data_IF_209455584693
#
_entry.id   IF_209455584693
#
_cell.length_a   1.000
_cell.length_b   1.000
_cell.length_c   1.000
_cell.angle_alpha   90.00
_cell.angle_beta   90.00
_cell.angle_gamma   90.00
#
_symmetry.space_group_name_H-M   'P 1'
#
loop_
_entity.id
_entity.type
_entity.pdbx_description
1 polymer ?
#
# COMPACT_ATOMS: atom_id res chain seq x y z
N UNK A 1 9.20 27.01 2.68
CA UNK A 1 8.49 26.38 2.26
C UNK A 1 7.70 24.98 3.04
N UNK A 2 7.04 25.06 2.88
CA UNK A 2 6.03 23.58 4.07
C UNK A 2 6.90 22.39 3.26
N UNK A 3 7.11 21.37 4.07
CA UNK A 3 7.04 20.16 3.14
C UNK A 3 6.44 19.99 2.75
N UNK A 4 6.36 19.19 1.85
CA UNK A 4 5.78 18.41 0.64
C UNK A 4 4.54 17.01 1.45
N UNK A 5 3.76 16.93 1.57
CA UNK A 5 3.10 16.33 1.85
C UNK A 5 3.13 14.84 1.25
N UNK A 6 3.15 13.56 1.31
CA UNK A 6 3.30 12.81 0.62
C UNK A 6 1.76 11.81 0.37
N UNK A 7 0.83 11.72 -0.61
CA UNK A 7 -0.07 11.17 -0.40
C UNK A 7 0.17 9.29 -1.17
N UNK A 8 -1.05 8.82 -0.74
CA UNK A 8 -1.03 7.37 -1.01
C UNK A 8 -0.50 6.95 -2.79
N UNK A 9 -0.56 8.35 -4.05
CA UNK A 9 -0.70 8.03 -5.26
C UNK A 9 0.85 8.49 -5.54
N UNK A 10 1.47 8.77 -4.77
CA UNK A 10 2.63 9.03 -4.51
C UNK A 10 3.93 7.73 -4.52
N UNK A 11 3.43 6.91 -4.31
CA UNK A 11 3.41 5.65 -4.28
C UNK A 11 3.68 5.02 -5.52
N UNK A 12 3.18 5.61 -6.49
CA UNK A 12 3.36 5.02 -8.01
C UNK A 12 4.73 5.89 -8.61
N UNK A 13 5.27 7.28 -8.08
CA UNK A 13 5.87 7.56 -8.36
C UNK A 13 7.74 7.04 -8.29
N UNK A 14 7.24 6.43 -7.06
CA UNK A 14 8.33 5.34 -6.85
C UNK A 14 9.03 4.59 -7.66
N UNK A 15 10.40 4.36 -7.99
CA UNK A 15 10.99 3.01 -8.75
C UNK A 15 10.76 1.87 -8.08
N UNK A 16 10.58 1.00 -9.13
CA UNK A 16 10.44 -0.66 -8.56
C UNK A 16 11.37 -1.29 -7.02
N UNK A 17 12.51 -0.60 -7.25
CA UNK A 17 13.07 -1.11 -5.59
C UNK A 17 12.53 -0.35 -5.07
N UNK A 18 12.14 1.13 -4.81
CA UNK A 18 11.82 1.72 -3.40
C UNK A 18 10.27 1.33 -3.36
N UNK A 19 9.66 0.77 -4.48
CA UNK A 19 8.43 0.44 -3.91
C UNK A 19 7.95 -0.92 -3.10
N UNK A 20 9.14 -1.92 -3.81
CA UNK A 20 9.22 -3.17 -3.66
C UNK A 20 9.77 -3.04 -2.07
N UNK A 21 10.40 -2.04 -1.49
CA UNK A 21 10.86 -2.11 -0.49
C UNK A 21 9.97 -1.59 0.78
N UNK A 22 9.16 -0.47 0.17
CA UNK A 22 8.07 -0.01 1.15
C UNK A 22 7.18 -1.19 1.17
N UNK A 23 6.21 -1.40 0.51
CA UNK A 23 5.55 -2.90 0.34
C UNK A 23 6.15 -4.25 1.19
N UNK A 24 7.52 -4.40 0.95
CA UNK A 24 7.58 -5.65 2.16
C UNK A 24 7.67 -5.24 3.45
N UNK A 25 7.88 -3.96 3.53
CA UNK A 25 8.12 -3.64 5.28
C UNK A 25 6.87 -3.62 5.70
N UNK A 26 5.22 -3.17 5.25
CA UNK A 26 4.06 -3.39 5.23
C UNK A 26 3.45 -5.01 5.38
N UNK A 27 2.45 -5.08 6.80
CA UNK A 27 1.65 -6.85 7.13
C UNK A 27 1.29 -6.89 5.68
N UNK A 28 0.93 -7.79 5.18
CA UNK A 28 0.23 -8.44 4.28
C UNK A 28 -1.46 -8.03 4.53
N UNK A 29 -2.11 -8.13 5.51
CA UNK A 29 -3.21 -7.42 5.66
C UNK A 29 -3.57 -6.31 5.28
N UNK A 30 -2.49 -4.99 5.69
CA UNK A 30 -2.61 -4.19 5.31
C UNK A 30 -2.65 -3.89 4.26
N UNK A 31 -1.42 -4.10 3.26
CA UNK A 31 -1.61 -4.79 1.65
C UNK A 31 -2.74 -4.85 1.41
N UNK A 32 -3.48 -6.28 1.26
CA UNK A 32 -4.70 -6.76 0.97
C UNK A 32 -5.68 -5.24 0.68
N UNK A 33 -6.14 -4.95 2.13
CA UNK A 33 -7.00 -3.59 2.83
C UNK A 33 -6.48 -2.49 1.65
N UNK A 34 -5.77 -2.11 1.33
CA UNK A 34 -5.74 -0.65 0.63
C UNK A 34 -5.51 -1.40 -0.60
N UNK A 35 -5.17 -2.49 -1.45
CA UNK A 35 -5.05 -2.66 -2.85
C UNK A 35 -6.67 -3.08 -3.30
N UNK A 36 -7.32 -3.16 -2.31
CA UNK A 36 -9.22 -2.75 -2.82
C UNK A 36 -9.70 -1.77 -3.51
N UNK A 37 -9.07 -0.98 -3.00
CA UNK A 37 -8.85 0.67 -2.99
C UNK A 37 -8.00 1.28 -4.36
N UNK A 38 -7.13 0.85 -4.42
CA UNK A 38 -5.65 0.74 -5.63
C UNK A 38 -6.47 0.07 -7.08
N UNK A 39 -5.95 1.43 -7.85
CA UNK A 39 -6.46 0.75 -9.24
C UNK A 39 -5.63 -0.14 -9.77
N UNK A 40 -5.95 -0.44 -10.38
CA UNK A 40 -5.60 -2.20 -11.23
C UNK A 40 -4.68 -1.91 -11.64
N UNK A 41 -3.93 -1.13 -12.49
CA UNK A 41 -2.53 -0.51 -12.89
C UNK A 41 -1.31 -0.66 -12.13
N UNK A 42 -1.46 0.02 -10.80
CA UNK A 42 -0.91 0.03 -9.58
C UNK A 42 -0.87 -0.92 -8.78
N UNK A 43 -1.87 -1.65 -8.65
CA UNK A 43 -2.14 -3.11 -7.83
C UNK A 43 -1.70 -3.94 -8.18
N UNK A 44 -1.37 -4.59 -9.90
CA UNK A 44 -0.44 -5.17 -10.61
C UNK A 44 1.07 -5.02 -10.77
N UNK A 45 0.96 -3.52 -10.16
CA UNK A 45 2.78 -3.43 -10.43
C UNK A 45 3.32 -3.76 -8.76
N UNK A 46 2.17 -3.41 -7.63
CA UNK A 46 2.07 -3.78 -6.12
C UNK A 46 2.97 -5.22 -6.43
N UNK A 47 1.86 -6.07 -7.06
CA UNK A 47 1.82 -7.02 -6.93
C UNK A 47 3.15 -7.90 -7.50
N UNK A 48 2.99 -7.54 -8.68
CA UNK A 48 4.94 -7.97 -9.15
C UNK A 48 5.60 -7.97 -8.32
N UNK A 49 6.05 -6.62 -7.65
CA UNK A 49 7.37 -6.69 -6.84
C UNK A 49 7.20 -7.23 -5.66
N UNK A 50 5.96 -7.99 -5.10
CA UNK A 50 6.40 -8.88 -4.27
C UNK A 50 6.67 -10.40 -4.54
N UNK A 51 7.38 -11.23 -3.43
CA UNK A 51 7.76 -12.23 -3.72
C UNK A 51 7.62 -13.36 -2.92
N UNK A 52 7.91 -14.67 -3.25
CA UNK A 52 7.25 -15.33 -2.36
C UNK A 52 6.10 -15.75 -1.43
N UNK A 53 6.31 -16.19 -0.05
CA UNK A 53 5.14 -16.61 0.44
C UNK A 53 4.30 -15.38 0.51
N UNK A 54 4.41 -13.89 0.70
CA UNK A 54 4.30 -12.89 1.17
C UNK A 54 2.65 -11.74 0.31
N UNK A 55 3.58 -12.68 -1.17
CA UNK A 55 2.44 -12.48 -2.37
C UNK A 55 1.39 -13.36 -2.14
N UNK A 56 1.52 -14.58 -2.02
CA UNK A 56 0.69 -15.19 -1.72
C UNK A 56 -0.51 -15.16 -0.41
N UNK A 57 0.16 -14.76 0.70
CA UNK A 57 -0.26 -13.99 1.61
C UNK A 57 -1.77 -13.03 1.45
N UNK A 58 -0.85 -12.26 0.44
CA UNK A 58 -1.54 -11.08 0.13
C UNK A 58 -3.05 -11.11 -0.58
N UNK A 59 -2.65 -12.00 -1.35
CA UNK A 59 -3.17 -12.22 -2.89
C UNK A 59 -4.60 -13.31 -2.03
N UNK A 60 -4.72 -14.32 -0.87
CA UNK A 60 -5.62 -14.97 -0.65
C UNK A 60 -6.14 -14.04 0.21
N UNK A 61 -5.46 -12.70 0.98
CA UNK A 61 -5.95 -11.98 2.17
C UNK A 61 -7.15 -11.48 1.20
N UNK A 62 -6.56 -10.82 0.49
CA UNK A 62 -7.36 -9.90 -0.82
C UNK A 62 -8.71 -10.88 -1.45
N UNK A 63 -8.30 -11.90 -1.84
CA UNK A 63 -9.55 -12.32 -2.39
C UNK A 63 -10.67 -12.91 -1.06
N UNK A 64 -10.21 -12.84 0.05
CA UNK A 64 -11.48 -13.26 1.30
C UNK A 64 -11.86 -12.32 1.57
N UNK A 65 -11.19 -11.07 1.52
CA UNK A 65 -11.89 -9.57 1.85
C UNK A 65 -12.82 -8.92 0.64
N UNK A 66 -13.75 -9.45 1.25
CA UNK A 66 -15.33 -8.63 0.69
C UNK A 66 -15.60 -7.42 1.03
N UNK A 67 -15.89 -6.35 0.78
CA UNK A 67 -16.08 -5.32 1.20
C UNK A 67 -17.78 -4.75 1.49
N UNK A 68 -18.41 -5.54 0.40
CA UNK A 68 -19.89 -6.41 0.76
C UNK A 68 -20.26 -7.05 1.58
N UNK A 69 -19.45 -7.25 1.73
CA UNK A 69 -19.85 -8.83 2.39
C UNK A 69 -19.58 -8.42 3.68
N UNK A 70 -18.65 -7.48 4.44
CA UNK A 70 -18.21 -6.72 5.75
C UNK A 70 -19.73 -6.35 6.44
N UNK A 71 -19.84 -6.71 7.76
CA UNK A 71 -21.10 -6.56 8.34
C UNK A 71 -20.93 -5.24 8.77
N UNK A 72 -20.29 -3.96 8.59
CA UNK A 72 -19.84 -2.95 8.77
C UNK A 72 -20.43 -2.13 8.64
N UNK A 73 -20.80 -0.74 8.48
CA UNK A 73 -20.83 0.70 7.36
C UNK A 73 -20.19 1.03 6.64
N UNK A 74 -20.59 1.27 5.51
CA UNK A 74 -19.50 1.85 4.53
C UNK A 74 -18.64 2.72 4.90
N UNK A 75 -18.55 3.74 5.52
CA UNK A 75 -18.31 4.65 6.28
C UNK A 75 -17.09 4.21 7.18
N UNK A 76 -17.08 3.01 8.09
CA UNK A 76 -15.68 2.78 8.45
C UNK A 76 -15.13 1.97 7.66
N UNK A 77 -15.58 1.20 6.97
CA UNK A 77 -14.59 1.17 5.89
C UNK A 77 -13.63 1.48 5.25
N UNK A 78 -14.34 2.70 4.77
CA UNK A 78 -13.37 3.79 4.05
C UNK A 78 -12.58 4.46 4.85
N UNK A 79 -12.76 4.72 6.32
CA UNK A 79 -12.44 4.78 7.36
C UNK A 79 -11.06 3.75 7.21
N UNK A 80 -11.33 2.57 7.56
CA UNK A 80 -9.86 1.57 7.71
C UNK A 80 -9.05 1.63 6.34
N UNK A 81 -9.53 1.66 5.40
CA UNK A 81 -8.92 1.53 3.93
C UNK A 81 -7.93 2.91 4.33
N UNK A 82 -8.55 4.38 4.65
CA UNK A 82 -7.52 5.65 4.53
C UNK A 82 -6.80 5.33 5.54
N UNK A 83 -7.11 4.82 6.48
CA UNK A 83 -6.02 4.63 7.90
C UNK A 83 -4.85 3.92 7.58
N UNK A 84 -5.12 2.48 6.56
CA UNK A 84 -3.99 2.18 5.91
C UNK A 84 -2.99 2.70 5.18
N UNK A 85 -3.73 3.21 4.19
CA UNK A 85 -3.02 4.25 2.92
C UNK A 85 -2.14 5.06 3.96
N UNK A 86 -2.59 5.53 5.09
CA UNK A 86 -1.43 7.05 5.43
C UNK A 86 -0.53 6.00 6.50
N UNK A 87 -0.59 4.89 7.27
CA UNK A 87 0.28 3.61 7.49
C UNK A 87 1.38 3.72 6.54
N UNK A 88 0.58 3.79 5.48
CA UNK A 88 1.73 3.08 4.72
C UNK A 88 2.72 4.12 3.51
N UNK A 89 2.10 5.38 3.73
CA UNK A 89 2.66 6.45 3.19
C UNK A 89 3.95 6.93 4.46
N UNK A 90 3.18 6.84 5.84
CA UNK A 90 4.19 6.95 7.05
C UNK A 90 5.28 6.14 6.77
N UNK A 91 5.37 4.78 6.47
CA UNK A 91 6.55 3.87 6.40
C UNK A 91 7.43 4.41 5.47
N UNK A 92 6.68 4.77 4.35
CA UNK A 92 7.23 5.26 2.84
C UNK A 92 8.17 6.48 3.33
N UNK A 93 7.74 7.33 3.89
CA UNK A 93 8.39 8.99 4.50
C UNK A 93 9.83 8.52 5.08
N UNK A 94 9.56 7.53 6.41
CA UNK A 94 10.52 7.24 6.90
C UNK A 94 11.89 6.59 6.06
N UNK A 95 11.38 5.73 5.31
CA UNK A 95 12.60 5.13 4.58
C UNK A 95 12.81 6.11 3.48
N UNK A 96 12.58 7.27 3.54
CA UNK A 96 12.98 8.11 2.34
C UNK A 96 13.93 9.47 3.01
N UNK A 97 13.39 9.34 4.61
CA UNK A 97 14.25 10.35 5.42
C UNK A 97 15.52 9.58 5.61
N UNK A 98 15.72 8.22 6.23
CA UNK A 98 16.59 6.99 6.11
C UNK A 98 17.68 6.71 4.71
N UNK A 99 17.28 7.14 3.65
CA UNK A 99 18.18 7.04 2.15
C UNK A 99 17.74 5.89 1.97
N UNK A 100 16.49 5.19 2.32
CA UNK A 100 16.38 3.76 1.68
C UNK A 100 15.63 3.69 0.54
N UNK A 101 15.24 4.67 -0.02
CA UNK A 101 14.21 4.53 -0.85
C UNK A 101 14.69 6.36 -1.85
N UNK A 102 13.88 6.24 -2.75
CA UNK A 102 14.46 7.44 -3.38
C UNK A 102 13.38 8.07 -4.27
N UNK A 103 12.55 9.24 -4.70
CA UNK A 103 11.88 9.36 -5.25
C UNK A 103 12.23 9.12 -7.22
N UNK A 104 11.26 8.47 -8.22
CA UNK A 104 11.68 8.29 -9.02
C UNK A 104 11.75 9.60 -9.57
N UNK A 105 12.53 10.53 -10.91
CA UNK A 105 12.39 11.83 -11.63
C UNK A 105 13.42 12.70 -10.78
#
# INVERSE_FOLDING_TARGET
MGKKQYEYEDLNSLDDKSLATVISSCPYRLLALVMKATPESMRERMLSLLSGNKKQLVLDDFQQLDLEKLNVPQASIIGEVEAAQRTIIRSARVLLEDGQIQLAG
#
